data_IF_620635794273
#
_entry.id   IF_620635794273
#
_cell.length_a   1.000
_cell.length_b   1.000
_cell.length_c   1.000
_cell.angle_alpha   90.00
_cell.angle_beta   90.00
_cell.angle_gamma   90.00
#
_symmetry.space_group_name_H-M   'P 1'
#
loop_
_entity.id
_entity.type
_entity.pdbx_description
1 polymer ?
#
# COMPACT_ATOMS: atom_id res chain seq x y z
N UNK A 1 -4.11 -2.45 1.28
CA UNK A 1 -3.40 -1.58 0.75
C UNK A 1 -3.91 -1.17 -0.39
N UNK A 2 -4.45 -1.98 -1.52
CA UNK A 2 -4.63 -1.81 -2.80
C UNK A 2 -6.20 -0.75 -2.41
N UNK A 3 -7.58 -1.03 -1.59
CA UNK A 3 -7.81 -0.06 -1.86
C UNK A 3 -8.13 1.20 -1.45
N UNK A 4 -7.36 1.45 -0.49
CA UNK A 4 -6.23 2.62 0.07
C UNK A 4 -5.48 3.09 -1.08
N UNK A 5 -4.42 2.56 -2.04
CA UNK A 5 -4.07 2.91 -3.08
C UNK A 5 -5.11 3.37 -4.17
N UNK A 6 -5.73 2.66 -4.59
CA UNK A 6 -7.05 3.32 -5.18
C UNK A 6 -7.47 4.32 -5.20
N UNK A 7 -8.18 4.73 -4.00
CA UNK A 7 -8.91 5.61 -3.37
C UNK A 7 -7.66 6.83 -3.98
N UNK A 8 -6.53 6.62 -3.36
CA UNK A 8 -5.03 7.60 -3.50
C UNK A 8 -5.30 8.05 -5.14
N UNK A 9 -5.27 7.18 -6.32
CA UNK A 9 -4.57 7.17 -7.25
C UNK A 9 -6.21 7.94 -8.34
N UNK A 10 -7.49 7.85 -7.27
CA UNK A 10 -8.96 8.07 -8.24
C UNK A 10 -9.19 9.69 -7.15
N UNK A 11 -8.54 9.76 -6.05
CA UNK A 11 -8.56 11.33 -5.71
C UNK A 11 -7.96 12.57 -5.93
N UNK A 12 -6.84 11.98 -6.25
CA UNK A 12 -5.89 13.02 -6.74
C UNK A 12 -6.37 13.99 -7.78
N UNK A 13 -7.73 13.90 -8.05
CA UNK A 13 -8.31 15.03 -9.05
C UNK A 13 -9.79 15.12 -8.38
N UNK A 14 -10.46 15.99 -7.72
CA UNK A 14 -11.42 16.84 -8.04
C UNK A 14 -12.38 17.28 -8.84
N UNK A 15 -13.21 16.36 -9.54
CA UNK A 15 -14.38 17.25 -10.31
C UNK A 15 -14.81 18.26 -9.85
N UNK A 16 -15.05 19.82 -10.15
CA UNK A 16 -16.20 20.71 -9.60
C UNK A 16 -16.87 19.97 -10.32
N UNK A 17 -18.00 19.69 -10.02
CA UNK A 17 -19.54 18.67 -10.17
C UNK A 17 -19.67 17.77 -9.52
N UNK A 18 -21.19 17.55 -9.82
CA UNK A 18 -22.11 16.82 -9.66
C UNK A 18 -21.88 15.01 -9.04
N UNK A 19 -20.37 14.90 -7.75
CA UNK A 19 -19.84 13.84 -7.45
C UNK A 19 -19.76 13.72 -6.26
N UNK A 20 -18.82 12.71 -5.46
CA UNK A 20 -18.66 13.05 -4.62
C UNK A 20 -17.62 13.75 -3.70
N UNK A 21 -17.99 14.80 -3.14
CA UNK A 21 -16.88 15.99 -2.27
C UNK A 21 -15.72 15.50 -2.15
N UNK A 22 -14.88 16.45 -1.99
CA UNK A 22 -13.64 16.46 -2.08
C UNK A 22 -13.02 15.59 -0.50
N UNK A 23 -13.82 16.09 0.25
CA UNK A 23 -13.74 16.29 1.74
C UNK A 23 -14.05 14.38 2.31
N UNK A 24 -14.65 14.10 1.64
CA UNK A 24 -15.48 12.90 1.74
C UNK A 24 -14.42 11.96 1.37
N UNK A 25 -13.83 11.71 0.29
CA UNK A 25 -12.55 11.18 -0.46
C UNK A 25 -11.36 11.09 0.36
N UNK A 26 -11.07 12.15 1.00
CA UNK A 26 -10.12 12.33 1.56
C UNK A 26 -10.01 11.83 2.81
N UNK A 27 -11.63 11.25 3.44
CA UNK A 27 -11.64 10.83 4.93
C UNK A 27 -11.72 9.55 4.60
N UNK A 28 -12.26 9.06 3.74
CA UNK A 28 -12.42 7.56 3.46
C UNK A 28 -11.23 6.94 2.92
N UNK A 29 -10.52 7.37 2.14
CA UNK A 29 -9.10 7.56 1.85
C UNK A 29 -8.08 6.84 3.53
N UNK A 30 -8.43 8.39 4.24
CA UNK A 30 -7.58 8.03 5.26
C UNK A 30 -8.29 6.59 6.24
N UNK A 31 -9.25 6.84 6.39
CA UNK A 31 -10.03 6.04 7.35
C UNK A 31 -9.47 4.32 6.65
N UNK A 32 -9.71 4.12 5.30
CA UNK A 32 -9.13 2.97 4.41
C UNK A 32 -7.76 2.49 4.78
N UNK A 33 -6.89 3.90 4.63
CA UNK A 33 -5.59 3.51 5.06
C UNK A 33 -5.07 3.09 6.61
N UNK A 34 -6.11 3.94 7.66
CA UNK A 34 -5.64 3.91 9.17
C UNK A 34 -6.00 2.21 9.29
N UNK A 35 -6.93 1.64 8.81
CA UNK A 35 -7.63 0.26 8.94
C UNK A 35 -6.32 -1.16 8.17
N UNK A 36 -5.97 -0.37 6.93
CA UNK A 36 -4.52 -0.99 6.61
C UNK A 36 -3.23 -1.00 7.45
N UNK A 37 -3.25 -0.09 8.14
CA UNK A 37 -2.08 -0.17 8.79
C UNK A 37 -2.47 -0.83 10.44
N UNK A 38 -3.56 -0.67 10.66
CA UNK A 38 -4.22 -1.82 11.85
C UNK A 38 -3.82 -3.15 11.83
N UNK A 39 -4.64 -3.83 10.58
CA UNK A 39 -4.18 -5.11 10.10
C UNK A 39 -3.01 -5.21 9.75
N UNK A 40 -2.44 -4.53 9.36
CA UNK A 40 -0.78 -4.35 8.82
C UNK A 40 0.16 -4.64 10.43
N UNK A 41 -0.42 -4.03 11.38
CA UNK A 41 0.19 -4.37 12.73
C UNK A 41 -0.53 -6.03 13.18
N UNK A 42 -1.86 -6.33 13.15
CA UNK A 42 -1.96 -7.62 13.92
C UNK A 42 -1.20 -8.76 12.77
N UNK A 43 -1.48 -8.26 11.57
CA UNK A 43 -0.40 -9.65 10.62
C UNK A 43 1.16 -9.72 11.15
N UNK A 44 1.98 -8.75 11.37
CA UNK A 44 3.37 -8.76 11.76
C UNK A 44 3.51 -9.04 13.39
N UNK A 45 2.46 -9.07 14.04
CA UNK A 45 2.42 -9.15 15.46
C UNK A 45 2.07 -11.04 15.37
N UNK A 46 0.95 -11.11 14.59
CA UNK A 46 0.84 -13.03 14.30
C UNK A 46 1.93 -13.30 13.93
N UNK A 47 3.09 -12.92 13.21
CA UNK A 47 3.59 -13.76 12.37
C UNK A 47 4.89 -13.49 13.69
N UNK A 48 5.39 -12.81 13.97
CA UNK A 48 5.98 -12.66 14.88
C UNK A 48 5.96 -13.39 16.60
N UNK A 49 4.15 -13.47 16.67
CA UNK A 49 4.24 -14.66 18.39
C UNK A 49 4.34 -15.95 17.49
N UNK A 50 3.86 -15.99 16.13
CA UNK A 50 3.71 -17.66 16.23
C UNK A 50 4.97 -18.24 15.89
N UNK A 51 4.80 -19.35 16.95
CA UNK A 51 6.04 -20.10 16.86
C UNK A 51 6.28 -21.50 15.79
N UNK A 52 5.53 -21.35 15.37
CA UNK A 52 5.68 -21.85 14.08
C UNK A 52 6.85 -22.12 12.95
N UNK A 53 7.44 -21.02 12.79
CA UNK A 53 8.61 -20.56 12.14
C UNK A 53 9.38 -19.50 13.00
N UNK A 54 10.84 -19.80 13.10
CA UNK A 54 11.47 -18.86 13.59
C UNK A 54 12.07 -17.66 13.06
N UNK A 55 11.10 -16.51 13.45
CA UNK A 55 10.82 -15.17 12.91
C UNK A 55 11.24 -14.27 14.10
N UNK A 56 12.51 -13.84 14.33
CA UNK A 56 12.49 -12.84 15.20
C UNK A 56 11.73 -11.64 14.80
N UNK A 57 11.35 -10.84 16.60
CA UNK A 57 10.85 -9.42 16.68
C UNK A 57 11.42 -8.72 15.61
N UNK A 58 12.83 -8.48 15.60
CA UNK A 58 13.71 -7.65 14.58
C UNK A 58 13.93 -7.67 13.67
N UNK A 59 13.41 -9.00 12.66
CA UNK A 59 13.15 -9.41 11.41
C UNK A 59 11.78 -8.92 10.80
N UNK A 60 11.51 -8.12 10.75
CA UNK A 60 10.05 -7.33 10.78
C UNK A 60 11.26 -5.78 10.62
N UNK A 61 11.55 -5.36 11.31
CA UNK A 61 12.49 -4.16 11.01
C UNK A 61 13.59 -4.04 10.41
N UNK A 62 14.67 -5.27 9.94
CA UNK A 62 15.54 -5.01 9.56
C UNK A 62 15.70 -6.03 8.28
N UNK A 63 15.47 -5.73 6.88
CA UNK A 63 14.84 -6.72 5.74
C UNK A 63 15.88 -7.50 5.31
N UNK A 64 17.08 -8.26 5.98
CA UNK A 64 18.16 -8.63 5.94
C UNK A 64 18.43 -9.66 7.39
N UNK A 65 19.60 -10.49 6.96
CA UNK A 65 19.45 -11.17 8.04
C UNK A 65 18.75 -12.55 8.53
N UNK A 66 17.53 -12.25 8.42
CA UNK A 66 16.67 -13.51 8.84
C UNK A 66 16.93 -14.95 8.46
N UNK A 67 16.83 -15.85 8.54
CA UNK A 67 16.83 -17.20 8.49
C UNK A 67 15.79 -18.17 7.98
N UNK A 68 14.48 -17.47 8.35
CA UNK A 68 13.24 -17.98 7.28
C UNK A 68 13.01 -17.30 5.84
N UNK A 69 12.68 -18.21 4.80
CA UNK A 69 12.81 -17.27 3.94
C UNK A 69 13.69 -15.66 3.14
N UNK A 70 14.61 -15.73 3.41
CA UNK A 70 15.19 -14.65 3.82
C UNK A 70 14.90 -13.39 2.65
N UNK A 71 14.84 -13.76 1.55
CA UNK A 71 14.27 -12.77 0.26
C UNK A 71 13.36 -12.13 1.03
N UNK A 72 11.97 -13.20 0.56
CA UNK A 72 11.23 -13.02 0.84
C UNK A 72 10.24 -11.97 2.41
N UNK A 73 11.06 -12.37 3.45
CA UNK A 73 10.97 -11.66 4.62
C UNK A 73 11.38 -10.84 4.87
N UNK A 74 12.44 -10.34 4.19
CA UNK A 74 13.13 -9.13 4.13
C UNK A 74 12.01 -7.95 3.03
N UNK A 75 11.17 -8.63 1.85
CA UNK A 75 10.68 -8.14 1.15
C UNK A 75 9.17 -7.08 2.53
N UNK A 76 8.98 -8.23 3.64
CA UNK A 76 7.77 -7.58 4.18
C UNK A 76 8.51 -6.72 5.20
N UNK A 77 9.73 -6.98 5.15
CA UNK A 77 10.20 -5.79 6.66
C UNK A 77 10.48 -4.30 5.35
N UNK A 78 10.89 -4.63 4.33
CA UNK A 78 11.04 -2.91 3.27
C UNK A 78 9.88 -2.69 3.36
N UNK A 79 8.56 -2.99 3.04
CA UNK A 79 7.47 -2.67 2.84
C UNK A 79 6.96 -2.19 4.40
N UNK A 80 7.16 -2.85 5.16
CA UNK A 80 6.44 -2.44 7.21
C UNK A 80 7.49 -0.77 6.92
N UNK A 81 8.86 -1.00 6.83
CA UNK A 81 9.69 0.49 6.86
C UNK A 81 9.08 1.38 5.75
N UNK A 82 8.79 1.34 4.63
CA UNK A 82 8.54 2.21 3.81
C UNK A 82 6.62 2.53 4.33
N UNK A 83 5.93 1.61 4.58
CA UNK A 83 4.42 2.28 5.28
C UNK A 83 4.38 3.28 6.43
N UNK A 84 5.73 2.51 7.54
CA UNK A 84 5.89 3.60 8.43
C UNK A 84 6.23 4.50 7.93
N UNK A 85 7.36 4.92 7.10
CA UNK A 85 7.99 5.70 7.05
C UNK A 85 6.28 7.01 6.52
N UNK A 86 5.47 6.53 5.12
CA UNK A 86 4.44 7.38 4.71
C UNK A 86 3.39 7.48 5.71
N UNK A 87 3.55 6.82 7.13
CA UNK A 87 2.27 6.71 7.55
C UNK A 87 2.36 7.99 8.28
N UNK A 88 3.70 7.61 9.40
CA UNK A 88 4.93 8.76 9.98
C UNK A 88 4.59 10.47 9.50
N UNK A 89 5.26 10.41 8.35
CA UNK A 89 5.20 11.78 7.80
C UNK A 89 3.96 12.12 6.96
N UNK A 90 2.69 11.08 6.79
CA UNK A 90 1.25 11.09 6.63
C UNK A 90 0.63 12.03 7.70
N UNK A 91 1.07 11.79 8.68
CA UNK A 91 0.79 12.68 10.62
C UNK A 91 1.21 13.81 10.48
N UNK A 92 2.09 13.57 10.07
CA UNK A 92 2.88 15.09 10.74
C UNK A 92 2.80 15.81 9.24
N UNK A 93 2.35 15.77 8.13
CA UNK A 93 2.20 16.94 6.93
C UNK A 93 1.73 18.27 7.54
N UNK A 94 1.33 18.30 8.72
CA UNK A 94 1.38 20.27 8.37
C UNK A 94 2.54 20.48 9.26
N UNK A 95 3.51 19.70 9.25
CA UNK A 95 4.67 20.18 9.84
C UNK A 95 5.75 20.15 8.79
N UNK A 96 5.56 19.38 7.67
CA UNK A 96 6.25 19.58 6.69
C UNK A 96 6.08 20.26 5.03
N UNK A 97 7.22 20.61 4.55
CA UNK A 97 6.79 20.64 2.95
C UNK A 97 6.18 20.48 2.26
N UNK A 98 5.47 20.81 0.99
CA UNK A 98 3.90 19.48 1.06
C UNK A 98 5.10 18.71 -0.30
N UNK A 99 5.99 19.33 -0.83
CA UNK A 99 6.50 18.79 -1.59
C UNK A 99 7.65 17.41 -1.40
N UNK A 100 8.45 17.93 -0.39
CA UNK A 100 8.86 16.64 0.85
C UNK A 100 8.01 15.57 1.44
N UNK A 101 6.73 15.78 1.29
CA UNK A 101 5.56 14.63 2.01
C UNK A 101 5.07 14.00 0.91
N UNK A 102 4.85 15.22 0.05
CA UNK A 102 4.46 14.13 -1.17
C UNK A 102 5.62 12.93 -1.75
N UNK A 103 6.62 13.53 -2.19
CA UNK A 103 8.26 12.40 -1.99
C UNK A 103 7.67 11.23 -1.28
N UNK A 104 7.31 11.61 -0.04
CA UNK A 104 7.33 10.32 0.73
C UNK A 104 6.32 9.41 0.61
N UNK A 105 5.24 10.16 0.71
CA UNK A 105 3.78 9.83 0.33
C UNK A 105 4.30 8.75 -1.13
N UNK A 106 4.93 9.04 -2.02
CA UNK A 106 4.69 7.74 -3.40
C UNK A 106 5.55 6.73 -2.94
N UNK A 107 5.98 6.70 -2.18
CA UNK A 107 6.50 5.37 -1.86
C UNK A 107 5.50 4.40 -1.02
N UNK A 108 4.36 4.69 -0.99
CA UNK A 108 3.41 4.23 -0.60
C UNK A 108 2.91 3.12 -2.16
N UNK A 109 3.43 3.52 -3.42
CA UNK A 109 3.13 2.72 -4.14
C UNK A 109 4.04 1.55 -4.37
N UNK A 110 5.32 1.90 -4.55
CA UNK A 110 6.33 0.80 -4.28
C UNK A 110 6.10 -0.23 -3.13
N UNK A 111 5.75 0.50 -1.64
CA UNK A 111 5.44 -0.29 -0.69
C UNK A 111 4.22 -1.49 -1.02
N UNK A 112 3.16 -1.15 -2.00
CA UNK A 112 1.81 -1.79 -2.55
C UNK A 112 2.69 -2.93 -2.89
N UNK A 113 3.41 -2.98 -4.05
CA UNK A 113 3.84 -3.48 -5.17
C UNK A 113 5.00 -4.63 -4.46
N UNK A 114 5.43 -4.08 -3.72
CA UNK A 114 6.72 -5.06 -2.79
C UNK A 114 5.40 -5.80 -2.18
N UNK A 115 4.50 -5.41 -1.24
CA UNK A 115 3.67 -6.62 -0.34
C UNK A 115 3.27 -7.26 -0.85
N UNK A 116 2.55 -7.00 -2.26
CA UNK A 116 1.95 -8.21 -3.37
C UNK A 116 2.89 -9.07 -4.16
N UNK A 117 4.46 -8.75 -3.63
CA UNK A 117 5.36 -9.80 -4.50
C UNK A 117 5.67 -10.38 -2.73
N UNK A 118 5.95 -10.27 -1.80
CA UNK A 118 6.10 -10.18 -0.29
C UNK A 118 4.98 -11.82 -0.12
N UNK A 119 3.78 -11.01 -0.37
CA UNK A 119 2.90 -12.33 -0.37
C UNK A 119 2.43 -13.45 -1.03
N UNK A 120 2.48 -13.35 -2.43
CA UNK A 120 2.91 -14.05 -3.32
C UNK A 120 4.08 -15.12 -3.29
N UNK A 121 5.07 -14.89 -2.38
CA UNK A 121 6.23 -15.40 -2.38
C UNK A 121 6.51 -16.13 -0.84
N UNK A 122 5.92 -15.57 -0.04
CA UNK A 122 6.27 -16.32 1.70
C UNK A 122 4.90 -17.37 2.07
N UNK A 123 3.47 -16.81 1.05
CA UNK A 123 2.28 -17.33 1.52
C UNK A 123 2.13 -18.73 0.95
N UNK A 124 2.31 -19.36 2.71
CA UNK A 124 1.92 -20.94 2.52
C UNK A 124 0.82 -21.44 1.48
N UNK A 125 -0.17 -20.38 1.21
CA UNK A 125 -1.73 -20.70 -0.18
C UNK A 125 -1.34 -20.01 -0.99
N UNK A 126 -0.28 -19.19 -1.94
CA UNK A 126 -0.32 -18.20 -2.87
C UNK A 126 -0.59 -19.03 -3.98
N UNK A 127 -0.53 -20.56 -3.82
CA UNK A 127 -1.03 -21.33 -5.38
C UNK A 127 -2.58 -21.60 -4.78
N UNK A 128 -3.08 -21.08 -3.89
CA UNK A 128 -4.82 -21.66 -3.86
C UNK A 128 -5.76 -20.74 -4.92
N UNK A 129 -6.15 -21.45 -5.36
CA UNK A 129 -7.56 -20.75 -7.05
C UNK A 129 -7.81 -19.18 -6.23
N UNK A 130 -8.41 -19.24 -4.93
CA UNK A 130 -8.66 -18.07 -4.38
C UNK A 130 -7.94 -16.51 -3.84
N UNK A 131 -6.75 -17.58 -3.82
CA UNK A 131 -5.69 -16.68 -3.25
C UNK A 131 -5.23 -15.68 -4.99
N UNK A 132 -5.09 -16.62 -5.65
CA UNK A 132 -4.44 -16.14 -7.03
C UNK A 132 -5.57 -15.73 -7.71
N UNK A 133 -6.97 -15.63 -7.32
CA UNK A 133 -7.79 -14.48 -7.81
C UNK A 133 -8.00 -13.67 -7.10
N UNK A 134 -7.99 -13.20 -5.71
CA UNK A 134 -7.94 -12.30 -5.33
C UNK A 134 -6.65 -11.13 -5.33
N UNK A 135 -5.19 -12.11 -5.98
CA UNK A 135 -4.27 -10.94 -5.94
C UNK A 135 -4.38 -10.72 -7.44
N UNK A 136 -4.88 -11.30 -8.01
CA UNK A 136 -5.15 -10.30 -9.92
C UNK A 136 -6.27 -9.94 -9.76
N UNK A 137 -7.27 -10.16 -9.07
CA UNK A 137 -8.51 -8.82 -8.49
C UNK A 137 -7.62 -7.36 -8.24
N UNK A 138 -6.87 -7.64 -7.39
CA UNK A 138 -5.93 -6.48 -6.27
C UNK A 138 -4.89 -5.84 -7.53
N UNK A 139 -4.52 -6.01 -8.00
CA UNK A 139 -3.41 -5.93 -9.12
C UNK A 139 -4.58 -5.05 -10.48
N UNK A 140 -5.30 -5.90 -10.86
CA UNK A 140 -5.99 -5.49 -11.95
C UNK A 140 -7.09 -4.43 -11.62
N UNK A 141 -7.62 -4.19 -10.48
CA UNK A 141 -8.19 -3.04 -9.71
C UNK A 141 -7.40 -1.56 -9.62
N UNK A 142 -6.09 -1.88 -9.53
CA UNK A 142 -4.84 -0.67 -9.26
C UNK A 142 -4.09 -0.51 -10.96
N UNK A 143 -3.96 -1.43 -11.93
CA UNK A 143 -4.04 -1.11 -13.02
C UNK A 143 -4.97 -0.04 -13.81
N UNK A 144 -6.63 -0.63 -13.45
CA UNK A 144 -7.56 0.21 -14.15
C UNK A 144 -7.75 1.25 -13.42
N UNK A 145 -7.35 1.62 -12.41
CA UNK A 145 -7.64 3.08 -11.70
C UNK A 145 -6.18 4.10 -12.27
N UNK A 146 -5.38 3.26 -12.05
CA UNK A 146 -4.03 4.20 -13.23
C UNK A 146 -4.41 4.24 -14.74
N UNK A 147 -4.92 3.64 -15.00
CA UNK A 147 -5.41 3.77 -16.74
C UNK A 147 -6.29 4.78 -16.51
N UNK A 148 -7.41 4.51 -15.95
CA UNK A 148 -8.61 5.61 -15.78
C UNK A 148 -8.05 7.11 -15.75
N UNK A 149 -6.79 7.22 -14.62
CA UNK A 149 -6.33 8.77 -14.45
C UNK A 149 -5.43 8.86 -15.42
N UNK A 150 -4.59 7.87 -16.54
CA UNK A 150 -3.48 8.65 -17.74
C UNK A 150 -4.75 9.04 -18.71
N UNK A 151 -5.56 7.99 -18.48
CA UNK A 151 -6.67 8.43 -19.95
C UNK A 151 -7.56 9.74 -19.89
N UNK A 152 -8.11 10.46 -18.39
CA UNK A 152 -8.20 11.42 -18.10
C UNK A 152 -7.60 12.58 -18.31
N UNK A 153 -6.14 12.15 -18.05
CA UNK A 153 -5.64 13.29 -18.37
C UNK A 153 -4.95 13.99 -19.96
N UNK A 154 -5.12 12.62 -20.59
CA UNK A 154 -4.65 12.91 -22.10
C UNK A 154 -5.54 13.71 -22.73
N UNK A 155 -7.09 13.22 -22.73
CA UNK A 155 -7.98 13.80 -22.94
C UNK A 155 -8.96 15.15 -22.78
N UNK A 156 -8.03 15.46 -21.59
CA UNK A 156 -8.13 17.22 -21.09
C UNK A 156 -6.94 18.22 -21.88
N UNK A 157 -5.58 17.41 -21.88
CA UNK A 157 -4.33 18.21 -22.76
C UNK A 157 -5.03 18.62 -23.95
N UNK A 158 -5.50 17.42 -24.72
CA UNK A 158 -6.15 17.65 -26.00
C UNK A 158 -7.14 18.68 -26.33
N UNK A 159 -8.06 19.13 -25.34
CA UNK A 159 -9.39 19.66 -25.64
C UNK A 159 -9.05 21.19 -24.92
N UNK A 160 -7.75 21.40 -24.39
CA UNK A 160 -7.58 23.22 -23.86
C UNK A 160 -6.49 23.45 -25.26
#
# INVERSE_FOLDING_TARGET
MTISVVLGVLSARARAGRGTPGFVRSLVHRNVALLAVSMLVVHVTSAVVDTYVDIRWWDALVPWGGLYQPVWLGLGALALDLLAAVTITSLLRTRLPHAAWRLVHWAGYLAWGIAVVHGIGIGTDADAQWSVALTVACVAAVVLAVGVRVTGTVRKAIRA
#
